data_IF_222488510523
#
_entry.id   IF_222488510523
#
_cell.length_a   1.000
_cell.length_b   1.000
_cell.length_c   1.000
_cell.angle_alpha   90.00
_cell.angle_beta   90.00
_cell.angle_gamma   90.00
#
_symmetry.space_group_name_H-M   'P 1'
#
loop_
_entity.id
_entity.type
_entity.pdbx_description
1 polymer ?
#
# COMPACT_ATOMS: atom_id res chain seq x y z
N UNK A 1 13.37 9.84 4.57
CA UNK A 1 12.59 8.69 3.88
C UNK A 1 14.06 8.58 2.99
N UNK A 2 13.98 7.12 2.94
CA UNK A 2 15.08 6.57 1.88
C UNK A 2 14.16 5.87 0.46
N UNK A 3 14.74 6.42 -0.74
CA UNK A 3 13.97 6.30 -1.99
C UNK A 3 14.68 5.01 -1.99
N UNK A 4 13.99 3.77 -3.07
CA UNK A 4 14.77 2.22 -3.31
C UNK A 4 14.35 2.08 -4.19
N UNK A 5 15.79 1.72 -5.28
CA UNK A 5 15.55 0.92 -6.17
C UNK A 5 14.82 -0.26 -6.29
N UNK A 6 14.42 -1.37 -7.54
CA UNK A 6 13.96 -2.63 -7.58
C UNK A 6 14.68 -3.66 -6.97
N UNK A 7 15.83 -3.60 -6.93
CA UNK A 7 17.11 -4.42 -6.11
C UNK A 7 16.77 -4.65 -4.85
N UNK A 8 17.10 -2.89 -4.36
CA UNK A 8 17.18 -2.30 -2.79
C UNK A 8 15.45 -2.68 -2.21
N UNK A 9 14.57 -2.93 -2.42
CA UNK A 9 13.58 -2.92 -1.76
C UNK A 9 12.97 -4.92 -1.83
N UNK A 10 14.01 -5.06 -2.85
CA UNK A 10 13.60 -6.36 -2.95
C UNK A 10 14.77 -7.13 -1.72
N UNK A 11 15.78 -6.80 -2.01
CA UNK A 11 16.45 -7.12 -0.90
C UNK A 11 16.10 -6.94 0.36
N UNK A 12 15.51 -5.88 0.52
CA UNK A 12 14.67 -5.47 1.93
C UNK A 12 13.54 -6.11 1.89
N UNK A 13 12.83 -6.81 1.65
CA UNK A 13 12.02 -7.61 1.61
C UNK A 13 12.52 -9.03 2.03
N UNK A 14 13.38 -9.03 1.29
CA UNK A 14 13.88 -11.05 1.78
C UNK A 14 14.12 -10.49 2.97
N UNK A 15 15.59 -9.52 3.17
CA UNK A 15 15.87 -9.43 4.83
C UNK A 15 14.80 -9.55 5.95
N UNK A 16 13.61 -8.76 5.37
CA UNK A 16 12.69 -8.47 6.45
C UNK A 16 11.94 -9.78 6.70
N UNK A 17 12.34 -11.09 5.65
CA UNK A 17 11.82 -12.51 5.77
C UNK A 17 10.31 -12.56 4.70
N UNK A 18 10.13 -11.25 3.65
CA UNK A 18 8.86 -11.26 3.07
C UNK A 18 9.03 -11.90 1.64
N UNK A 19 8.41 -12.54 1.82
CA UNK A 19 8.45 -13.90 0.26
C UNK A 19 8.12 -12.94 -0.88
N UNK A 20 8.91 -12.75 -1.82
CA UNK A 20 8.93 -12.23 -2.85
C UNK A 20 7.97 -13.58 -4.40
N UNK A 21 7.29 -13.10 -4.71
CA UNK A 21 6.12 -13.97 -6.01
C UNK A 21 6.83 -13.14 -7.35
N UNK A 22 6.55 -14.24 -8.26
CA UNK A 22 6.77 -13.86 -9.80
C UNK A 22 5.51 -13.79 -10.33
N UNK A 23 4.84 -12.42 -10.81
CA UNK A 23 3.55 -12.13 -11.58
C UNK A 23 3.55 -11.72 -12.08
N UNK A 24 3.97 -11.80 -13.41
CA UNK A 24 4.50 -11.08 -14.87
C UNK A 24 5.92 -10.21 -13.96
N UNK A 25 5.56 -9.52 -13.00
CA UNK A 25 7.18 -8.64 -12.77
C UNK A 25 7.09 -9.41 -10.68
N UNK A 26 8.03 -9.08 -10.20
CA UNK A 26 8.87 -9.85 -8.74
C UNK A 26 7.83 -8.58 -8.05
N UNK A 27 6.87 -9.01 -7.04
CA UNK A 27 5.78 -8.19 -5.70
C UNK A 27 6.42 -9.29 -4.60
N UNK A 28 5.99 -8.32 -3.36
CA UNK A 28 5.75 -8.62 -2.37
C UNK A 28 4.64 -10.09 -2.52
N UNK A 29 4.94 -11.01 -1.29
CA UNK A 29 3.78 -12.09 -1.31
C UNK A 29 3.44 -12.20 0.25
N UNK A 30 1.92 -11.23 0.46
CA UNK A 30 1.33 -11.32 1.78
C UNK A 30 0.42 -12.19 1.70
N UNK A 31 0.54 -13.25 0.99
CA UNK A 31 -0.56 -14.32 0.73
C UNK A 31 -0.73 -15.51 0.92
N UNK A 32 1.34 -15.96 1.32
CA UNK A 32 1.05 -17.11 1.38
C UNK A 32 1.39 -17.45 3.37
N UNK A 33 1.53 -18.61 3.64
CA UNK A 33 2.09 -18.81 4.90
C UNK A 33 3.09 -18.45 5.11
N UNK A 34 2.89 -17.75 7.01
CA UNK A 34 2.28 -17.74 7.94
C UNK A 34 1.63 -16.50 8.25
N UNK A 35 0.94 -15.66 6.75
CA UNK A 35 -0.15 -14.86 6.89
C UNK A 35 -1.40 -14.91 7.16
N UNK A 36 -2.16 -14.68 8.04
CA UNK A 36 -3.23 -14.15 8.01
C UNK A 36 -3.79 -13.06 7.08
N UNK A 37 -4.69 -13.69 6.46
CA UNK A 37 -5.02 -11.82 5.40
C UNK A 37 -6.51 -12.13 5.64
N UNK A 38 -7.00 -10.57 5.97
CA UNK A 38 -8.14 -10.17 5.71
C UNK A 38 -8.72 -8.89 4.71
N UNK A 39 -9.71 -8.97 3.94
CA UNK A 39 -10.19 -8.00 2.87
C UNK A 39 -11.04 -6.86 4.00
N UNK A 40 -10.12 -6.05 3.36
CA UNK A 40 -10.60 -4.47 3.76
C UNK A 40 -11.56 -4.30 2.47
N UNK A 41 -13.28 -3.58 2.95
CA UNK A 41 -13.56 -2.58 1.84
C UNK A 41 -12.80 -1.14 1.38
N UNK A 42 -12.88 -1.35 -0.14
CA UNK A 42 -12.32 0.57 -0.94
C UNK A 42 -13.70 0.66 -0.91
N UNK A 43 -14.34 2.32 -0.33
CA UNK A 43 -14.97 2.54 -0.60
C UNK A 43 -14.79 3.52 -2.09
N UNK A 44 -15.71 3.67 -3.07
CA UNK A 44 -15.27 4.72 -4.56
C UNK A 44 -15.47 6.27 -4.19
N UNK A 45 -15.98 6.88 -2.84
CA UNK A 45 -15.88 7.74 -2.29
C UNK A 45 -14.23 8.81 -2.22
N UNK A 46 -13.99 9.81 -2.65
CA UNK A 46 -12.67 10.34 -2.53
C UNK A 46 -12.56 10.21 -0.81
N UNK A 47 -13.42 10.60 0.15
CA UNK A 47 -13.02 11.08 1.57
C UNK A 47 -12.64 9.88 2.31
N UNK A 48 -13.11 8.56 1.73
CA UNK A 48 -13.48 7.37 2.22
C UNK A 48 -12.09 6.80 2.08
N UNK A 49 -11.73 7.22 0.48
CA UNK A 49 -10.65 6.66 0.45
C UNK A 49 -9.49 7.48 1.22
N UNK A 50 -9.48 8.37 1.64
CA UNK A 50 -8.50 9.86 2.53
C UNK A 50 -8.35 8.93 4.05
N UNK A 51 -9.30 8.76 4.34
CA UNK A 51 -9.93 8.27 5.43
C UNK A 51 -9.41 6.54 5.65
N UNK A 52 -9.12 5.71 4.63
CA UNK A 52 -8.59 4.18 4.26
C UNK A 52 -7.46 4.62 4.29
N UNK A 53 -6.73 5.53 3.56
CA UNK A 53 -5.10 6.04 3.57
C UNK A 53 -5.17 5.94 5.03
N UNK A 54 -5.36 6.63 5.80
CA UNK A 54 -5.28 6.87 7.59
C UNK A 54 -5.11 5.69 7.96
N UNK A 55 -6.05 4.66 8.11
CA UNK A 55 -6.75 3.55 8.68
C UNK A 55 -5.05 2.64 8.22
N UNK A 56 -5.23 2.26 7.00
CA UNK A 56 -3.53 1.27 6.77
C UNK A 56 -2.55 2.09 7.45
N UNK A 57 -2.35 3.18 7.06
CA UNK A 57 -0.95 3.97 7.81
C UNK A 57 -0.71 3.36 9.39
N UNK A 58 -2.14 3.13 9.82
CA UNK A 58 -2.19 3.32 11.44
C UNK A 58 -2.09 1.75 11.50
N UNK A 59 -1.98 0.96 10.88
CA UNK A 59 -1.42 -0.46 10.61
C UNK A 59 -0.08 -0.82 10.75
N UNK A 60 -0.13 -0.17 10.00
CA UNK A 60 1.80 -0.35 9.58
C UNK A 60 2.51 0.46 10.42
N UNK A 61 2.77 1.31 10.86
CA UNK A 61 2.88 2.32 11.87
C UNK A 61 4.53 2.61 11.68
N UNK A 62 5.21 3.15 11.04
CA UNK A 62 6.71 3.59 11.15
C UNK A 62 7.28 3.70 12.40
N UNK A 63 8.14 2.30 12.31
CA UNK A 63 8.82 1.95 13.83
C UNK A 63 9.65 0.85 13.60
N UNK A 64 10.84 0.77 13.28
CA UNK A 64 11.95 1.64 12.89
C UNK A 64 11.56 2.30 11.66
N UNK A 65 11.08 1.55 10.92
CA UNK A 65 10.92 1.50 9.23
C UNK A 65 9.83 0.64 8.79
N UNK A 66 9.08 1.48 7.74
CA UNK A 66 7.92 0.64 6.67
C UNK A 66 8.27 1.02 5.61
N UNK A 67 8.54 0.16 4.94
CA UNK A 67 8.35 0.05 3.19
C UNK A 67 7.37 0.44 2.40
N UNK A 68 7.07 1.34 2.04
CA UNK A 68 5.73 2.16 0.74
C UNK A 68 6.88 1.22 -0.04
N UNK A 69 5.42 0.19 -0.88
CA UNK A 69 6.01 0.54 -2.75
C UNK A 69 4.82 0.22 -3.19
N UNK A 70 5.31 1.56 -4.28
CA UNK A 70 4.29 1.56 -5.18
C UNK A 70 4.01 0.11 -6.48
N UNK A 71 3.21 0.34 -6.85
CA UNK A 71 3.32 -0.61 -7.88
C UNK A 71 2.17 -0.42 -9.41
N UNK A 72 2.50 -1.16 -10.50
CA UNK A 72 1.28 -1.02 -11.35
C UNK A 72 0.46 0.47 -11.76
N UNK A 73 0.93 1.71 -11.56
CA UNK A 73 0.65 2.82 -11.60
C UNK A 73 0.11 3.47 -12.94
N UNK A 74 0.64 2.56 -13.91
CA UNK A 74 0.51 2.74 -15.49
C UNK A 74 -0.28 2.26 -15.85
N UNK A 75 -1.65 1.34 -15.38
CA UNK A 75 -2.45 0.99 -15.82
C UNK A 75 -3.90 1.96 -16.69
N UNK A 76 -3.96 3.20 -16.22
CA UNK A 76 -4.95 4.00 -16.51
C UNK A 76 -4.45 5.08 -16.68
N UNK A 77 -3.88 5.48 -18.08
CA UNK A 77 -3.23 6.66 -18.46
C UNK A 77 -4.07 7.72 -18.06
N UNK A 78 -5.35 7.93 -17.78
CA UNK A 78 -6.03 9.16 -17.37
C UNK A 78 -6.05 9.49 -16.03
N UNK A 79 -5.50 8.51 -15.35
CA UNK A 79 -5.63 8.38 -13.72
C UNK A 79 -4.36 9.05 -13.22
N UNK A 80 -2.96 8.74 -13.84
CA UNK A 80 -2.05 8.03 -13.69
C UNK A 80 -1.23 9.71 -12.47
N UNK A 81 -1.65 10.94 -13.68
CA UNK A 81 -1.56 12.30 -12.71
C UNK A 81 0.13 12.34 -12.51
N UNK A 82 1.03 11.82 -12.83
CA UNK A 82 2.02 11.35 -12.94
C UNK A 82 3.09 12.85 -12.68
N UNK A 83 2.65 13.92 -13.28
CA UNK A 83 3.71 15.19 -13.06
C UNK A 83 2.72 15.71 -11.58
N UNK A 84 2.02 15.78 -11.40
CA UNK A 84 2.12 15.63 -9.58
C UNK A 84 3.23 14.82 -8.68
N UNK A 85 2.80 13.63 -8.63
CA UNK A 85 3.24 13.09 -8.07
C UNK A 85 5.21 12.93 -8.13
N UNK A 86 5.64 13.07 -9.59
CA UNK A 86 6.63 13.17 -9.89
C UNK A 86 7.64 14.57 -9.16
N UNK A 87 6.49 15.63 -8.46
CA UNK A 87 6.99 17.17 -7.95
C UNK A 87 6.94 16.75 -6.51
N UNK A 88 5.82 16.38 -6.22
CA UNK A 88 6.08 15.60 -4.27
C UNK A 88 7.59 14.91 -4.02
N UNK A 89 7.43 13.68 -5.33
CA UNK A 89 8.75 13.29 -4.69
C UNK A 89 10.34 14.34 -4.37
N UNK A 90 9.92 14.64 -6.00
CA UNK A 90 10.74 15.72 -6.40
C UNK A 90 11.46 17.27 -4.93
N UNK A 91 10.12 17.16 -4.35
CA UNK A 91 10.36 18.17 -3.34
C UNK A 91 10.84 17.35 -1.93
N UNK A 92 10.72 16.11 -1.95
CA UNK A 92 11.32 15.06 -1.14
C UNK A 92 13.08 14.63 -1.53
N UNK A 93 13.55 15.16 -2.16
CA UNK A 93 15.07 14.94 -3.17
C UNK A 93 15.13 13.55 -3.61
N UNK A 94 13.89 12.96 -4.40
CA UNK A 94 13.88 12.19 -5.53
C UNK A 94 13.53 12.53 -7.27
N UNK A 95 14.35 12.48 -7.82
CA UNK A 95 14.24 13.05 -9.44
C UNK A 95 13.79 11.71 -10.38
N UNK A 96 14.44 10.88 -9.67
CA UNK A 96 14.34 9.63 -10.58
C UNK A 96 13.08 9.62 -10.92
N UNK A 97 12.64 8.96 -12.46
CA UNK A 97 11.45 8.36 -12.16
C UNK A 97 11.15 7.11 -11.54
N UNK A 98 9.69 6.83 -11.51
CA UNK A 98 9.02 6.31 -10.05
C UNK A 98 9.20 4.56 -10.55
N UNK A 99 9.52 4.46 -12.15
CA UNK A 99 10.23 3.27 -12.87
C UNK A 99 11.03 2.55 -11.65
N UNK A 100 12.39 3.84 -11.91
CA UNK A 100 13.70 3.54 -11.04
C UNK A 100 13.45 3.07 -9.51
N UNK A 101 13.01 3.68 -8.43
CA UNK A 101 12.95 4.17 -7.36
C UNK A 101 11.37 4.07 -7.02
N UNK A 102 10.81 2.74 -7.12
CA UNK A 102 9.17 2.71 -6.58
C UNK A 102 9.25 2.26 -5.06
N UNK A 103 10.32 1.71 -4.38
CA UNK A 103 10.51 1.64 -2.92
C UNK A 103 10.67 3.57 -2.32
N UNK A 104 9.43 3.51 -1.27
CA UNK A 104 9.88 4.34 -0.02
C UNK A 104 9.96 3.98 1.45
N UNK A 105 11.14 3.92 1.75
CA UNK A 105 11.53 3.38 3.14
C UNK A 105 11.33 4.73 4.36
N UNK A 106 10.72 4.29 4.78
CA UNK A 106 9.67 5.85 5.88
C UNK A 106 10.00 4.78 7.31
N UNK A 107 10.71 6.45 7.94
CA UNK A 107 10.33 6.43 9.28
C UNK A 107 9.32 7.16 10.08
N UNK A 108 9.39 7.24 11.10
CA UNK A 108 8.32 7.87 12.28
C UNK A 108 8.61 8.93 11.85
N UNK A 109 9.54 10.39 11.35
CA UNK A 109 9.90 11.34 10.56
C UNK A 109 9.03 11.85 9.26
N UNK A 110 8.95 10.82 8.57
CA UNK A 110 8.18 10.79 7.12
C UNK A 110 6.55 10.26 7.31
N UNK A 111 5.72 9.98 8.64
CA UNK A 111 4.70 9.87 8.58
C UNK A 111 3.35 10.77 7.96
N UNK A 112 3.49 11.77 7.69
CA UNK A 112 2.83 12.83 6.93
C UNK A 112 3.04 12.44 5.27
N UNK A 113 4.02 12.52 5.19
CA UNK A 113 4.62 12.04 3.61
C UNK A 113 4.20 10.67 3.21
N UNK A 114 4.50 9.57 4.28
CA UNK A 114 3.70 8.15 4.01
C UNK A 114 2.16 8.12 3.70
N UNK A 115 1.74 8.90 4.56
CA UNK A 115 0.17 9.33 4.30
C UNK A 115 -0.03 9.84 3.10
N UNK A 116 0.62 10.90 2.68
CA UNK A 116 0.21 11.40 1.33
C UNK A 116 0.80 10.71 0.11
N UNK A 117 1.74 9.64 -0.07
CA UNK A 117 1.65 9.11 -0.51
C UNK A 117 0.65 7.72 -0.45
N UNK A 118 0.34 6.59 0.37
CA UNK A 118 -0.77 6.00 -0.12
C UNK A 118 -2.02 6.51 -0.29
N UNK A 119 -2.18 8.02 0.71
CA UNK A 119 -4.03 8.50 -0.23
C UNK A 119 -3.69 8.94 -1.43
N UNK A 120 -2.23 8.78 -1.75
CA UNK A 120 -2.22 9.92 -3.57
C UNK A 120 -2.60 8.84 -4.25
N UNK A 121 -1.86 6.84 -4.11
CA UNK A 121 -1.87 5.91 -4.52
C UNK A 121 -3.59 5.44 -4.51
N UNK A 122 -4.06 5.54 -3.59
CA UNK A 122 -5.45 5.09 -3.31
C UNK A 122 -6.65 6.44 -4.52
N UNK A 123 -6.71 7.56 -4.22
CA UNK A 123 -6.81 8.12 -5.57
C UNK A 123 -6.75 8.24 -6.51
N UNK A 124 -5.44 7.86 -6.86
CA UNK A 124 -5.51 7.56 -8.56
C UNK A 124 -5.29 6.00 -8.78
N UNK A 125 -5.45 5.17 -8.19
CA UNK A 125 -6.09 3.53 -8.04
C UNK A 125 -4.53 3.10 -8.73
N UNK A 126 -3.70 3.06 -7.95
CA UNK A 126 -2.84 2.30 -8.56
C UNK A 126 -2.56 1.33 -7.39
N UNK A 127 -1.58 0.49 -7.90
CA UNK A 127 -1.21 -0.99 -6.90
C UNK A 127 -0.21 -0.27 -5.54
N UNK A 128 -0.24 -0.42 -4.16
CA UNK A 128 0.50 0.05 -3.00
C UNK A 128 0.49 -1.14 -2.68
N UNK A 129 1.75 -1.39 -1.83
CA UNK A 129 2.09 -2.04 -0.51
C UNK A 129 2.75 -1.36 0.85
N UNK A 130 1.96 -1.29 1.89
CA UNK A 130 2.70 -1.05 3.09
C UNK A 130 3.10 -2.27 3.57
N UNK A 131 4.23 -2.43 4.14
CA UNK A 131 4.85 -3.33 4.97
C UNK A 131 5.33 -2.83 6.48
N UNK A 132 5.13 -3.49 7.48
CA UNK A 132 6.11 -3.37 8.46
C UNK A 132 7.40 -3.65 8.79
N UNK A 133 8.12 -2.80 9.65
CA UNK A 133 9.60 -3.34 10.05
C UNK A 133 9.52 -4.85 10.47
N UNK A 134 10.87 -5.58 9.85
CA UNK A 134 10.65 -6.80 10.04
C UNK A 134 9.51 -8.25 9.34
N UNK A 135 8.68 -7.24 8.32
CA UNK A 135 7.65 -8.14 7.37
C UNK A 135 6.76 -8.99 8.70
N UNK A 136 6.26 -8.47 9.63
CA UNK A 136 5.03 -9.24 10.54
C UNK A 136 3.87 -9.02 9.86
N UNK A 137 3.54 -7.95 9.52
CA UNK A 137 2.61 -7.67 8.88
C UNK A 137 2.54 -6.16 7.68
N UNK A 138 1.66 -6.06 6.37
CA UNK A 138 1.42 -4.92 5.72
C UNK A 138 0.29 -4.84 4.98
N UNK A 139 -0.07 -4.04 4.65
CA UNK A 139 -1.44 -4.33 3.39
C UNK A 139 -1.11 -4.37 2.15
N UNK A 140 -2.34 -4.29 1.19
CA UNK A 140 -1.96 -4.11 -0.31
C UNK A 140 -3.21 -3.75 -0.59
N UNK A 141 -2.94 -3.00 -1.74
CA UNK A 141 -4.41 -2.04 -2.10
C UNK A 141 -3.88 -2.22 -3.98
N UNK A 142 -5.13 -2.63 -4.65
CA UNK A 142 -4.59 -2.63 -6.32
C UNK A 142 -5.94 -1.53 -6.76
N UNK A 143 -4.98 -1.51 -8.22
CA UNK A 143 -5.92 -0.28 -9.16
C UNK A 143 -7.51 -0.69 -9.36
N UNK A 144 -7.94 -2.48 -9.18
CA UNK A 144 -8.79 -3.05 -9.01
C UNK A 144 -9.94 -2.46 -8.27
N UNK A 145 -9.74 -1.82 -7.10
CA UNK A 145 -10.51 -1.61 -5.95
C UNK A 145 -10.47 -2.78 -4.99
N UNK A 146 -9.35 -3.52 -5.24
CA UNK A 146 -8.89 -4.69 -4.12
C UNK A 146 -8.13 -4.57 -2.67
N UNK A 147 -8.40 -4.75 -1.64
CA UNK A 147 -7.63 -4.29 -0.54
C UNK A 147 -7.20 -5.44 0.12
N UNK A 148 -6.32 -5.84 1.22
CA UNK A 148 -5.76 -6.67 2.16
C UNK A 148 -5.15 -6.13 2.91
N UNK A 149 -5.06 -7.46 4.77
CA UNK A 149 -4.48 -6.72 5.30
C UNK A 149 -4.03 -8.27 5.81
N UNK A 150 -2.20 -8.40 5.64
CA UNK A 150 -2.49 -9.44 6.62
C UNK A 150 -1.24 -9.78 7.13
N UNK A 151 -0.99 -10.36 8.18
CA UNK A 151 -0.20 -9.97 9.50
C UNK A 151 0.17 -11.65 10.02
N UNK A 152 1.09 -12.22 10.32
CA UNK A 152 2.10 -13.61 11.00
C UNK A 152 1.11 -13.67 12.39
N UNK A 153 0.77 -12.70 13.27
CA UNK A 153 -0.06 -12.45 14.47
C UNK A 153 -1.44 -12.69 13.87
N UNK A 154 -2.11 -13.86 14.35
CA UNK A 154 -3.47 -13.82 14.57
C UNK A 154 -4.04 -13.01 14.76
N UNK A 155 -4.03 -12.82 16.46
CA UNK A 155 -5.24 -11.78 17.15
C UNK A 155 -4.65 -10.50 16.30
N UNK A 156 -3.68 -10.13 15.92
CA UNK A 156 -3.60 -8.84 15.10
C UNK A 156 -5.17 -8.87 13.66
N UNK A 157 -4.56 -9.64 12.87
CA UNK A 157 -5.81 -9.80 11.74
C UNK A 157 -7.08 -10.17 12.62
N UNK A 158 -7.53 -10.63 13.68
CA UNK A 158 -8.95 -10.68 13.94
C UNK A 158 -8.98 -9.22 14.35
N UNK A 159 -8.25 -8.93 15.10
CA UNK A 159 -8.60 -7.35 15.41
C UNK A 159 -8.82 -6.39 14.47
N UNK A 160 -8.10 -6.13 13.06
CA UNK A 160 -8.14 -5.77 11.92
C UNK A 160 -9.66 -5.70 11.69
N UNK A 161 -10.31 -7.58 11.06
CA UNK A 161 -11.19 -7.84 11.13
C UNK A 161 -12.40 -7.22 11.65
N UNK A 162 -12.86 -7.38 12.89
CA UNK A 162 -13.48 -6.72 13.91
C UNK A 162 -13.84 -5.40 13.03
N UNK A 163 -12.86 -4.43 13.11
CA UNK A 163 -12.63 -3.38 12.89
C UNK A 163 -13.20 -3.04 11.30
N UNK A 164 -13.21 -3.69 10.43
CA UNK A 164 -13.43 -3.30 9.18
C UNK A 164 -14.90 -4.24 8.84
N UNK A 165 -15.12 -5.61 9.78
CA UNK A 165 -16.28 -5.81 9.36
C UNK A 165 -17.54 -4.89 9.89
N UNK A 166 -17.28 -4.25 11.04
CA UNK A 166 -18.47 -3.05 11.28
C UNK A 166 -18.82 -1.90 10.22
N UNK A 167 -17.91 -1.89 9.15
CA UNK A 167 -18.04 -0.71 8.08
C UNK A 167 -19.02 -1.21 7.25
N UNK A 168 -19.36 -2.68 6.74
CA UNK A 168 -20.26 -3.27 5.96
C UNK A 168 -21.81 -2.82 5.83
N UNK A 169 -22.05 -1.99 6.78
CA UNK A 169 -23.33 -1.14 6.60
C UNK A 169 -23.72 -0.25 5.33
N UNK A 170 -22.93 -0.25 4.19
CA UNK A 170 -22.90 0.18 3.29
C UNK A 170 -22.96 -0.40 2.10
N UNK A 171 -22.94 -1.51 1.67
CA UNK A 171 -23.33 -2.34 -0.06
C UNK A 171 -24.54 -1.43 -0.29
N UNK A 172 -24.46 -0.63 -1.23
CA UNK A 172 -25.30 0.06 -2.34
C UNK A 172 -24.46 0.74 -3.11
N UNK A 173 -24.66 0.40 -4.52
CA UNK A 173 -25.78 0.30 -5.30
C UNK A 173 -25.19 -0.63 -6.75
N UNK A 174 -25.89 -1.78 -6.78
CA UNK A 174 -25.16 -2.18 -8.12
C UNK A 174 -25.81 -1.09 -9.44
N UNK A 175 -24.79 -1.00 -9.98
CA UNK A 175 -25.10 -0.16 -11.19
C UNK A 175 -26.04 -1.65 -12.48
N UNK A 176 -27.00 -1.48 -12.83
CA UNK A 176 -27.40 -2.32 -13.71
C UNK A 176 -26.35 -1.78 -15.46
N UNK A 177 -26.04 -3.10 -15.83
CA UNK A 177 -25.51 -2.67 -17.23
C UNK A 177 -26.42 -1.79 -17.94
N UNK A 178 -26.02 -1.10 -18.64
CA UNK A 178 -26.52 -0.76 -19.84
C UNK A 178 -25.86 0.49 -20.65
#
# INVERSE_FOLDING_TARGET
>A
MKFLAPSEWQAWCVGSGVPLRQAGWLRPDLTVDPYHVVDIPIDLDAGRKVYLAGELCSLVKPSPQTLLLLDDWAVWSEMHRMPLFTRFRAALGEERPLIEAPGHLVSEVDRDDALSIVTAALLFSWDCYGIADGGGHGFYFSHDDYCQFASRDPDLAAEVERRFAGDGRRRGTVFPQA
#
